data_IF_258171752797
#
_entry.id   IF_258171752797
#
_cell.length_a   1.000
_cell.length_b   1.000
_cell.length_c   1.000
_cell.angle_alpha   90.00
_cell.angle_beta   90.00
_cell.angle_gamma   90.00
#
_symmetry.space_group_name_H-M   'P 1'
#
loop_
_entity.id
_entity.type
_entity.pdbx_description
1 polymer ?
#
# COMPACT_ATOMS: atom_id res chain seq x y z
N UNK A 1 10.28 -14.37 -34.26
CA UNK A 1 9.25 -13.25 -35.03
C UNK A 1 7.92 -13.18 -34.84
N UNK A 2 7.81 -12.19 -34.40
CA UNK A 2 6.64 -11.81 -33.06
C UNK A 2 6.62 -10.79 -32.52
N UNK A 3 6.86 -9.31 -33.20
CA UNK A 3 6.80 -8.14 -32.73
C UNK A 3 5.02 -7.60 -33.08
N UNK A 4 4.37 -7.74 -32.23
CA UNK A 4 3.32 -6.27 -32.23
C UNK A 4 2.31 -7.18 -31.01
N UNK A 5 2.53 -5.69 -29.94
CA UNK A 5 1.40 -5.29 -28.79
C UNK A 5 2.17 -3.43 -28.36
N UNK A 6 2.71 -3.37 -29.60
CA UNK A 6 2.86 -1.68 -28.96
C UNK A 6 1.46 -1.21 -29.73
N UNK A 7 0.61 -0.39 -28.59
CA UNK A 7 -0.29 0.57 -28.60
C UNK A 7 -1.15 0.74 -27.44
N UNK A 8 -1.24 -0.18 -26.98
CA UNK A 8 -2.93 0.19 -25.87
C UNK A 8 -2.22 0.32 -24.75
N UNK A 9 -1.07 0.92 -24.64
CA UNK A 9 -0.95 1.65 -22.97
C UNK A 9 -0.80 3.23 -23.22
N UNK A 10 -1.49 3.96 -23.98
CA UNK A 10 -1.85 5.48 -23.93
C UNK A 10 -3.19 6.19 -23.22
N UNK A 11 -3.99 5.32 -22.80
CA UNK A 11 -5.54 5.44 -21.74
C UNK A 11 -5.70 4.90 -20.44
N UNK A 12 -5.03 4.97 -19.59
CA UNK A 12 -5.53 5.22 -18.21
C UNK A 12 -5.08 6.64 -17.35
N UNK A 13 -5.03 7.44 -18.64
CA UNK A 13 -5.02 9.36 -18.24
C UNK A 13 -6.75 9.39 -18.00
N UNK A 14 -7.74 8.89 -17.30
CA UNK A 14 -8.63 9.26 -16.73
C UNK A 14 -8.66 9.70 -15.44
N UNK A 15 -8.84 10.74 -15.01
CA UNK A 15 -8.36 11.27 -13.21
C UNK A 15 -9.56 10.85 -12.24
N UNK A 16 -9.29 9.57 -11.96
CA UNK A 16 -9.97 9.16 -10.74
C UNK A 16 -9.23 10.17 -9.49
N UNK A 17 -9.81 10.64 -8.54
CA UNK A 17 -8.96 11.91 -7.97
C UNK A 17 -7.94 10.86 -6.99
N UNK A 18 -6.62 11.30 -7.26
CA UNK A 18 -6.00 11.02 -6.21
C UNK A 18 -6.02 11.29 -4.87
N UNK A 19 -6.19 10.37 -4.15
CA UNK A 19 -6.92 10.59 -2.52
C UNK A 19 -5.31 9.94 -2.01
N UNK A 20 -4.58 11.17 -2.18
CA UNK A 20 -3.61 11.32 -1.61
C UNK A 20 -3.80 12.04 -0.64
N UNK A 21 -3.78 11.96 0.72
CA UNK A 21 -3.86 12.69 2.16
C UNK A 21 -3.72 14.10 1.87
N UNK A 22 -4.41 14.91 1.49
CA UNK A 22 -4.26 16.60 1.62
C UNK A 22 -4.32 17.06 2.95
N UNK A 23 -3.65 16.88 3.63
CA UNK A 23 -2.93 17.76 4.41
C UNK A 23 -2.55 18.94 4.60
N UNK A 24 -3.55 20.02 4.93
CA UNK A 24 -3.15 21.46 4.72
C UNK A 24 -1.73 21.40 5.39
N UNK A 25 -0.87 22.86 5.22
CA UNK A 25 0.45 23.28 5.72
C UNK A 25 2.10 22.48 5.88
N UNK A 26 2.28 21.77 5.44
CA UNK A 26 3.88 20.93 5.24
C UNK A 26 4.35 20.76 3.65
N UNK A 27 5.81 22.04 3.91
CA UNK A 27 6.14 21.46 2.18
C UNK A 27 7.13 20.09 2.90
N UNK A 28 6.12 19.26 2.73
CA UNK A 28 6.83 17.38 2.40
C UNK A 28 6.13 17.25 0.76
N UNK A 29 7.48 16.41 0.33
CA UNK A 29 7.68 16.42 -0.97
C UNK A 29 6.41 15.20 -1.21
N UNK A 30 5.34 15.07 -2.28
CA UNK A 30 4.51 13.99 -2.50
C UNK A 30 5.21 12.70 -2.66
N UNK A 31 5.10 11.63 -2.56
CA UNK A 31 5.71 10.78 -3.56
C UNK A 31 4.57 10.53 -4.34
N UNK A 32 4.57 10.09 -5.82
CA UNK A 32 3.43 9.29 -7.35
C UNK A 32 3.17 8.42 -6.57
N UNK A 33 1.79 8.01 -6.10
CA UNK A 33 1.37 6.72 -6.42
C UNK A 33 0.42 5.92 -8.03
N UNK A 34 0.86 5.30 -8.90
CA UNK A 34 0.36 4.96 -9.32
C UNK A 34 -1.42 4.46 -9.12
N UNK A 35 -2.36 4.67 -9.82
CA UNK A 35 -3.41 3.92 -10.10
C UNK A 35 -3.82 2.72 -10.08
N UNK A 36 -4.28 2.15 -8.93
CA UNK A 36 -4.69 0.37 -8.70
C UNK A 36 -3.78 -0.33 -8.35
N UNK A 37 -2.38 0.50 -7.58
CA UNK A 37 -1.21 -0.28 -7.12
C UNK A 37 -1.12 -0.70 -5.76
N UNK A 38 -2.34 -1.63 -5.21
CA UNK A 38 -2.47 -1.40 -3.63
C UNK A 38 -0.87 -2.33 -3.47
N UNK A 39 -0.01 -3.13 -4.25
CA UNK A 39 0.83 -3.90 -3.78
C UNK A 39 2.22 -2.90 -3.30
N UNK A 40 1.51 -1.39 -4.08
CA UNK A 40 2.68 -0.92 -3.38
C UNK A 40 2.78 0.46 -2.29
N UNK A 41 1.19 0.34 -2.00
CA UNK A 41 0.88 1.11 -0.61
C UNK A 41 1.13 0.63 0.72
N UNK A 42 1.99 0.98 1.10
CA UNK A 42 2.28 0.57 2.94
C UNK A 42 1.22 0.29 3.29
N UNK A 43 -0.14 0.91 3.33
CA UNK A 43 -1.13 1.03 3.99
C UNK A 43 -2.15 -0.53 3.37
N UNK A 44 -2.19 -0.42 2.41
CA UNK A 44 -3.05 -1.80 1.75
C UNK A 44 -2.31 -3.13 1.82
N UNK A 45 -0.84 -2.89 2.20
CA UNK A 45 -0.28 -4.01 2.20
C UNK A 45 0.58 -4.77 3.24
N UNK A 46 0.85 -3.46 4.30
CA UNK A 46 1.10 -3.52 5.96
C UNK A 46 0.23 -3.50 6.73
N UNK A 47 -0.27 -2.28 7.13
CA UNK A 47 -1.14 -1.74 7.79
C UNK A 47 -2.82 -2.22 8.34
N UNK A 48 -3.24 -2.14 6.94
CA UNK A 48 -5.08 -3.20 6.92
C UNK A 48 -4.65 -4.56 6.94
N UNK A 49 -3.69 -5.54 6.69
CA UNK A 49 -4.00 -6.74 6.84
C UNK A 49 -3.59 -6.91 8.75
N UNK A 50 -2.51 -6.21 9.25
CA UNK A 50 -2.42 -5.95 10.60
C UNK A 50 -3.98 -5.80 11.78
N UNK A 51 -4.42 -4.50 11.05
CA UNK A 51 -5.32 -3.81 11.90
C UNK A 51 -6.58 -4.94 11.66
N UNK A 52 -7.18 -5.50 10.55
CA UNK A 52 -7.94 -6.64 10.17
C UNK A 52 -7.88 -8.10 10.97
N UNK A 53 -6.86 -8.51 11.14
CA UNK A 53 -6.43 -10.04 11.45
C UNK A 53 -6.50 -9.62 13.31
N UNK A 54 -6.45 -8.37 14.21
CA UNK A 54 -6.44 -7.66 15.19
C UNK A 54 -7.69 -8.04 15.20
N UNK A 55 -8.97 -7.25 14.75
CA UNK A 55 -10.01 -7.25 14.49
C UNK A 55 -11.03 -8.89 14.76
N UNK A 56 -10.60 -9.01 13.80
CA UNK A 56 -11.15 -10.61 13.61
C UNK A 56 -11.77 -11.19 14.47
N UNK A 57 -13.21 -11.72 14.38
CA UNK A 57 -13.50 -12.74 15.74
C UNK A 57 -14.33 -11.51 16.71
N UNK A 58 -13.56 -10.15 16.92
CA UNK A 58 -14.22 -9.92 17.74
C UNK A 58 -15.65 -8.93 17.23
N UNK A 59 -16.85 -9.04 18.12
CA UNK A 59 -17.88 -8.08 18.49
C UNK A 59 -17.59 -6.78 19.18
N UNK A 60 -17.76 -5.66 18.64
CA UNK A 60 -17.73 -4.72 19.35
C UNK A 60 -18.78 -3.96 20.00
N UNK A 61 -19.44 -4.10 20.64
CA UNK A 61 -20.76 -3.17 20.57
C UNK A 61 -20.94 -1.82 21.23
N UNK A 62 -19.94 -1.10 20.90
CA UNK A 62 -19.99 0.29 20.24
C UNK A 62 -18.76 1.02 19.72
N UNK A 63 -18.80 2.21 19.14
CA UNK A 63 -18.03 2.57 18.17
C UNK A 63 -16.36 3.20 19.39
N UNK A 64 -17.00 3.33 20.70
CA UNK A 64 -16.08 3.69 21.18
C UNK A 64 -14.80 2.46 21.51
N UNK A 65 -15.42 1.34 21.51
CA UNK A 65 -15.12 -0.11 21.72
C UNK A 65 -13.83 -0.30 20.52
N UNK A 66 -14.28 0.29 19.39
CA UNK A 66 -13.72 -0.30 17.93
C UNK A 66 -12.43 0.78 18.01
N UNK A 67 -12.61 2.05 18.63
CA UNK A 67 -11.68 3.02 18.31
C UNK A 67 -10.45 2.79 19.33
N UNK A 68 -10.99 2.51 20.40
CA UNK A 68 -10.20 1.78 21.78
C UNK A 68 -9.31 0.52 21.21
N UNK A 69 -10.12 -0.57 20.59
CA UNK A 69 -8.98 -1.60 20.44
C UNK A 69 -8.38 -1.37 18.76
N UNK A 70 -8.59 -0.15 17.81
CA UNK A 70 -7.48 -0.03 16.79
C UNK A 70 -6.74 0.92 17.06
N UNK A 71 -6.59 1.71 18.09
CA UNK A 71 -5.68 2.76 18.68
C UNK A 71 -4.80 1.79 19.68
N UNK A 72 -5.37 1.22 20.20
CA UNK A 72 -4.94 0.02 21.70
C UNK A 72 -3.35 -0.56 20.05
N UNK A 73 -3.80 -1.26 18.91
CA UNK A 73 -3.37 -2.08 18.36
C UNK A 73 -2.54 -1.03 17.06
N UNK A 74 -2.51 0.36 17.12
CA UNK A 74 -1.68 1.16 16.23
C UNK A 74 -0.53 1.25 17.00
N UNK A 75 -1.03 1.64 18.60
CA UNK A 75 0.25 1.49 19.50
C UNK A 75 1.21 0.53 19.70
N UNK A 76 0.68 -0.65 19.92
CA UNK A 76 1.42 -1.42 20.00
C UNK A 76 2.46 -2.80 18.84
N UNK A 77 2.31 -1.54 17.52
CA UNK A 77 2.98 -2.09 16.41
C UNK A 77 4.63 -1.20 16.63
N UNK A 78 5.36 -2.15 17.02
CA UNK A 78 6.63 -1.59 17.52
C UNK A 78 7.31 -0.87 15.85
N UNK A 79 8.51 0.27 16.67
CA UNK A 79 8.82 0.84 15.38
C UNK A 79 9.51 0.14 14.43
N UNK A 80 10.18 -0.83 14.37
CA UNK A 80 11.16 -1.97 13.92
C UNK A 80 10.20 -2.69 12.82
N UNK A 81 8.55 -2.57 13.02
CA UNK A 81 8.17 -2.96 12.02
C UNK A 81 7.82 -2.08 11.11
N UNK A 82 7.57 -1.15 11.42
CA UNK A 82 7.79 0.20 10.55
C UNK A 82 9.23 0.29 9.67
N UNK A 83 10.08 0.13 9.99
CA UNK A 83 11.78 0.03 9.30
C UNK A 83 11.52 -1.22 8.37
N UNK A 84 10.93 -2.24 8.92
CA UNK A 84 11.11 -3.63 7.94
C UNK A 84 9.62 -3.03 7.16
N UNK A 85 8.54 -2.60 7.18
CA UNK A 85 7.36 -2.60 6.38
C UNK A 85 8.70 -0.79 5.10
N UNK A 86 9.03 -0.80 5.51
CA UNK A 86 9.84 0.35 4.70
C UNK A 86 10.61 -0.31 3.48
N UNK A 87 11.71 -1.22 4.29
CA UNK A 87 12.56 -2.35 3.48
C UNK A 87 11.83 -3.10 2.51
N UNK A 88 10.65 -3.55 2.70
CA UNK A 88 9.80 -4.41 1.79
C UNK A 88 8.81 -3.14 0.80
N UNK A 89 8.54 -2.36 1.37
CA UNK A 89 8.67 -1.04 0.27
C UNK A 89 9.45 -0.36 -1.03
N UNK A 90 10.58 -0.50 -0.69
CA UNK A 90 11.63 -0.18 -1.59
C UNK A 90 11.86 -1.67 -2.55
N UNK A 91 11.74 -2.70 -2.00
CA UNK A 91 11.84 -4.23 -2.63
C UNK A 91 10.55 -4.13 -3.92
N UNK A 92 9.31 -3.75 -2.99
CA UNK A 92 8.08 -3.90 -4.15
C UNK A 92 8.63 -2.54 -5.09
N UNK A 93 9.19 -1.71 -4.88
CA UNK A 93 9.36 -0.79 -5.58
C UNK A 93 10.25 -1.06 -6.86
N UNK A 94 11.61 -1.66 -6.23
CA UNK A 94 12.14 -2.77 -7.23
C UNK A 94 11.54 -3.28 -8.30
N UNK A 95 10.74 -4.50 -7.60
CA UNK A 95 10.11 -5.29 -8.53
C UNK A 95 8.89 -4.77 -9.53
N UNK A 96 8.45 -3.34 -9.31
CA UNK A 96 7.30 -2.77 -9.89
C UNK A 96 8.09 -2.60 -11.70
N UNK A 97 9.36 -1.85 -11.18
CA UNK A 97 10.42 -1.67 -12.31
C UNK A 97 10.66 -2.62 -12.93
N UNK A 98 11.06 -3.93 -12.46
CA UNK A 98 11.60 -4.61 -13.25
C UNK A 98 10.32 -5.68 -13.72
N UNK A 99 9.46 -5.87 -13.59
CA UNK A 99 8.26 -5.76 -14.33
C UNK A 99 7.45 -5.20 -15.75
N UNK A 100 7.88 -3.96 -15.40
CA UNK A 100 7.51 -2.75 -16.59
C UNK A 100 6.32 -2.11 -16.26
N UNK A 101 5.94 -2.21 -14.67
CA UNK A 101 4.48 -1.83 -14.44
C UNK A 101 3.35 -2.68 -14.32
N UNK A 102 3.82 -4.17 -14.44
CA UNK A 102 2.90 -5.35 -14.51
C UNK A 102 2.77 -5.67 -13.25
N UNK A 103 2.01 -6.22 -12.92
CA UNK A 103 1.11 -6.86 -11.16
C UNK A 103 2.46 -8.14 -11.62
N UNK A 104 2.84 -7.92 -9.78
CA UNK A 104 3.87 -9.40 -9.22
C UNK A 104 2.89 -10.16 -8.31
N UNK A 105 3.13 -11.40 -7.92
CA UNK A 105 2.66 -11.80 -6.98
C UNK A 105 4.05 -12.80 -6.19
N UNK A 106 2.88 -12.57 -4.87
CA UNK A 106 4.50 -13.53 -3.87
C UNK A 106 5.98 -12.67 -3.24
N UNK A 107 5.81 -12.95 -2.11
CA UNK A 107 7.54 -12.21 -1.80
C UNK A 107 8.38 -13.32 -2.54
N UNK A 108 8.65 -14.36 -2.91
CA UNK A 108 9.28 -15.56 -3.16
C UNK A 108 10.08 -15.48 -4.44
N UNK A 109 11.28 -14.12 -4.62
CA UNK A 109 11.66 -14.25 -5.54
C UNK A 109 13.33 -13.71 -5.23
N UNK A 110 13.80 -14.58 -4.44
CA UNK A 110 15.80 -13.91 -4.64
C UNK A 110 16.33 -13.53 -5.55
N UNK A 111 16.62 -11.99 -4.92
CA UNK A 111 17.39 -11.21 -6.13
C UNK A 111 18.80 -11.49 -5.64
#
# INVERSE_FOLDING_TARGET
MGTTQRKHLKNFNKPMETVVCQGPSKNIPVAPQPPYSPDLSPCDFFLFPKLKNHLKGHHFGTLENIKTAVTDQLQAIPISEFHQCYEEWKKRLQRCVASEGSYFEGDNVEL
#
